data_IF_859620777973
#
_entry.id   IF_859620777973
#
_cell.length_a   1.000
_cell.length_b   1.000
_cell.length_c   1.000
_cell.angle_alpha   90.00
_cell.angle_beta   90.00
_cell.angle_gamma   90.00
#
_symmetry.space_group_name_H-M   'P 1'
#
loop_
_entity.id
_entity.type
_entity.pdbx_description
1 polymer ?
#
# COMPACT_ATOMS: atom_id res chain seq x y z
N UNK A 1 -29.50 3.33 -18.00
CA UNK A 1 -28.31 3.99 -17.18
C UNK A 1 -27.58 3.08 -16.34
N UNK A 2 -26.44 2.53 -16.58
CA UNK A 2 -25.98 0.93 -16.00
C UNK A 2 -25.06 1.94 -14.34
N UNK A 3 -25.10 1.11 -13.47
CA UNK A 3 -24.90 1.63 -12.41
C UNK A 3 -22.85 1.83 -12.78
N UNK A 4 -22.22 2.49 -13.01
CA UNK A 4 -20.68 2.71 -12.50
C UNK A 4 -20.08 1.73 -10.98
N UNK A 5 -20.32 0.28 -11.50
CA UNK A 5 -19.95 -0.31 -10.23
C UNK A 5 -18.31 -0.01 -10.05
N UNK A 6 -18.15 1.05 -8.76
CA UNK A 6 -17.00 1.55 -8.31
C UNK A 6 -16.82 0.86 -6.92
N UNK A 7 -15.47 0.01 -7.20
CA UNK A 7 -14.49 -0.55 -6.14
C UNK A 7 -14.93 -0.22 -4.91
N UNK A 8 -15.19 -0.38 -3.98
CA UNK A 8 -15.42 0.02 -2.35
C UNK A 8 -14.18 0.23 -1.85
N UNK A 9 -14.17 0.68 -1.21
CA UNK A 9 -12.25 1.57 -0.30
C UNK A 9 -13.19 2.19 0.79
N UNK A 10 -12.34 1.54 1.62
CA UNK A 10 -12.06 2.41 3.00
C UNK A 10 -10.79 2.27 3.66
N UNK A 11 -10.48 3.74 3.79
CA UNK A 11 -8.80 3.69 4.21
C UNK A 11 -9.38 4.12 6.00
N UNK A 12 -8.59 2.98 7.04
CA UNK A 12 -8.70 2.98 8.18
C UNK A 12 -7.71 3.81 8.89
N UNK A 13 -6.24 3.85 8.36
CA UNK A 13 -5.28 5.00 8.67
C UNK A 13 -4.27 4.90 6.95
N UNK A 14 -3.75 6.17 7.53
CA UNK A 14 -2.93 6.15 6.37
C UNK A 14 -1.57 7.22 7.18
N UNK A 15 -0.73 7.00 6.78
CA UNK A 15 0.82 8.10 7.02
C UNK A 15 1.38 7.71 8.20
N UNK A 16 2.06 7.94 8.57
CA UNK A 16 3.15 7.28 9.81
C UNK A 16 2.65 6.85 11.20
N UNK A 17 1.40 6.95 11.65
CA UNK A 17 0.99 6.36 12.67
C UNK A 17 -0.09 5.00 12.39
N UNK A 18 0.27 4.96 11.20
CA UNK A 18 -0.38 3.66 10.49
C UNK A 18 -1.03 3.66 9.05
N UNK A 19 -0.11 2.53 8.25
CA UNK A 19 -1.37 2.33 7.20
C UNK A 19 -2.23 0.89 7.12
N UNK A 20 -3.77 1.35 6.76
CA UNK A 20 -4.50 -0.07 6.47
C UNK A 20 -5.50 0.49 5.42
N UNK A 21 -5.72 -0.19 4.24
CA UNK A 21 -7.07 -0.11 3.53
C UNK A 21 -7.53 -0.86 3.05
N UNK A 22 -9.25 -0.75 3.70
CA UNK A 22 -10.15 -2.26 2.70
C UNK A 22 -10.70 -1.87 1.50
N UNK A 23 -10.35 -2.91 0.83
CA UNK A 23 -10.91 -2.34 -0.69
C UNK A 23 -12.16 -4.12 -0.68
N UNK A 24 -13.25 -3.50 -1.16
CA UNK A 24 -14.00 -5.04 -1.55
C UNK A 24 -14.53 -5.53 -0.03
N UNK A 25 -14.20 -5.30 1.13
CA UNK A 25 -14.56 -5.39 3.00
C UNK A 25 -13.77 -6.44 2.48
N UNK A 26 -12.84 -7.30 2.10
CA UNK A 26 -12.35 -8.30 2.55
C UNK A 26 -11.12 -8.41 1.90
N UNK A 27 -10.21 -7.30 0.72
CA UNK A 27 -8.80 -7.51 1.11
C UNK A 27 -8.22 -6.19 2.09
N UNK A 28 -7.31 -6.64 2.74
CA UNK A 28 -6.54 -4.98 3.44
C UNK A 28 -5.25 -5.31 3.06
N UNK A 29 -5.10 -4.01 2.30
CA UNK A 29 -3.57 -3.23 1.98
C UNK A 29 -3.09 -2.86 2.97
N UNK A 30 -1.74 -3.39 3.72
CA UNK A 30 -0.75 -3.03 4.49
C UNK A 30 -1.66 -3.35 6.50
N UNK A 31 -0.69 -3.95 7.45
CA UNK A 31 -1.11 -3.72 8.64
C UNK A 31 -0.55 -3.26 9.95
N UNK A 32 -0.82 -2.06 9.37
CA UNK A 32 0.05 -1.02 10.14
C UNK A 32 -1.01 -0.50 11.79
N UNK A 33 -1.71 -0.77 11.54
CA UNK A 33 -2.52 -0.34 12.85
C UNK A 33 -3.06 -1.24 14.42
N UNK A 34 -3.49 -0.95 14.88
CA UNK A 34 -3.85 -2.24 16.30
C UNK A 34 -5.18 -2.96 15.24
N UNK A 35 -5.13 -3.79 16.04
CA UNK A 35 -6.26 -5.18 15.91
C UNK A 35 -8.22 -4.30 16.31
N UNK A 36 -7.79 -3.24 17.42
CA UNK A 36 -9.14 -3.04 17.64
C UNK A 36 -9.95 -2.04 16.10
N UNK A 37 -8.65 -1.48 15.18
CA UNK A 37 -9.52 -0.31 14.12
C UNK A 37 -9.92 -1.80 13.23
N UNK A 38 -9.42 -3.11 12.81
CA UNK A 38 -9.46 -3.60 11.70
C UNK A 38 -10.64 -4.84 12.28
N UNK A 39 -11.30 -4.56 13.53
CA UNK A 39 -12.42 -5.64 14.08
C UNK A 39 -13.55 -5.35 13.52
N UNK A 40 -14.21 -4.27 12.83
CA UNK A 40 -15.36 -3.99 11.79
C UNK A 40 -15.21 -5.16 10.62
N UNK A 41 -14.56 -5.62 10.16
CA UNK A 41 -14.06 -6.01 8.84
C UNK A 41 -13.16 -7.43 9.16
N UNK A 42 -12.68 -7.95 10.01
CA UNK A 42 -11.98 -9.34 10.66
C UNK A 42 -12.58 -10.48 9.72
N UNK A 43 -13.97 -10.66 10.04
CA UNK A 43 -14.45 -11.54 10.03
C UNK A 43 -14.93 -11.58 8.30
N UNK A 44 -15.21 -10.81 7.63
CA UNK A 44 -14.87 -10.72 5.65
C UNK A 44 -13.58 -10.88 5.42
N UNK A 45 -12.60 -10.64 6.12
CA UNK A 45 -11.17 -10.60 5.56
C UNK A 45 -11.16 -11.94 4.77
N UNK A 46 -10.76 -11.90 3.77
CA UNK A 46 -9.85 -13.20 3.04
C UNK A 46 -7.87 -13.20 2.21
N UNK A 47 -8.11 -11.56 2.22
CA UNK A 47 -6.60 -11.62 2.09
C UNK A 47 -5.91 -10.35 2.51
N UNK A 48 -4.76 -10.23 2.75
CA UNK A 48 -4.22 -9.04 3.60
C UNK A 48 -2.71 -9.03 2.30
N UNK A 49 -2.64 -8.06 1.93
CA UNK A 49 -1.28 -7.39 1.30
C UNK A 49 -0.68 -6.98 1.87
N UNK A 50 0.83 -7.41 1.99
CA UNK A 50 1.53 -6.59 2.66
C UNK A 50 3.15 -5.88 1.72
N UNK A 51 3.47 -4.74 1.72
CA UNK A 51 4.22 -4.03 1.29
C UNK A 51 5.61 -3.98 1.41
N UNK A 52 5.63 -3.59 2.54
CA UNK A 52 7.34 -3.63 3.43
C UNK A 52 7.59 -3.69 5.04
N UNK A 53 8.62 -4.05 5.51
CA UNK A 53 8.87 -4.16 6.99
C UNK A 53 8.65 -3.21 7.92
N UNK A 54 8.33 -1.89 7.62
CA UNK A 54 8.34 -0.65 8.14
C UNK A 54 7.01 -1.17 8.89
N UNK A 55 7.00 -0.23 10.69
CA UNK A 55 5.60 -0.92 11.99
C UNK A 55 4.53 0.09 11.70
N UNK A 56 4.47 1.04 10.94
CA UNK A 56 3.28 1.70 10.78
C UNK A 56 2.60 1.12 9.22
N UNK A 57 3.36 -0.11 8.42
CA UNK A 57 2.39 -0.83 7.75
C UNK A 57 2.80 -2.36 7.99
N UNK A 58 3.62 -2.91 9.33
CA UNK A 58 3.70 -4.26 9.43
C UNK A 58 3.45 -4.42 10.67
N UNK A 59 2.62 -4.34 11.35
CA UNK A 59 2.09 -4.60 13.31
C UNK A 59 2.28 -5.67 13.30
N UNK A 60 3.30 -6.12 13.79
CA UNK A 60 3.03 -7.98 14.52
C UNK A 60 1.82 -8.56 15.33
N UNK A 61 2.03 -8.00 16.21
CA UNK A 61 0.77 -8.12 17.33
C UNK A 61 -0.23 -8.37 16.30
N UNK A 62 -1.02 -7.72 15.69
CA UNK A 62 -2.04 -7.12 14.87
C UNK A 62 -1.90 -8.19 13.97
N UNK A 63 -1.19 -8.17 12.71
CA UNK A 63 -0.77 -9.49 11.83
C UNK A 63 -0.80 -11.07 12.99
N UNK A 64 0.06 -11.58 13.67
CA UNK A 64 -0.07 -12.48 14.45
C UNK A 64 -1.95 -12.80 15.08
N UNK A 65 -2.57 -12.00 15.77
CA UNK A 65 -3.75 -12.20 15.57
C UNK A 65 -4.76 -12.44 14.86
N UNK A 66 -4.81 -11.90 14.20
CA UNK A 66 -5.23 -11.68 12.41
C UNK A 66 -5.27 -13.51 11.93
N UNK A 67 -4.15 -13.87 11.90
CA UNK A 67 -3.62 -15.45 11.35
C UNK A 67 -4.27 -16.26 12.52
N UNK A 68 -4.46 -16.39 13.95
CA UNK A 68 -4.66 -16.86 15.18
C UNK A 68 -6.55 -16.83 14.90
N UNK A 69 -6.33 -16.22 14.56
CA UNK A 69 -8.27 -16.25 14.55
C UNK A 69 -8.94 -16.27 13.36
N UNK A 70 -8.08 -15.96 11.99
CA UNK A 70 -8.96 -16.60 10.98
C UNK A 70 -8.20 -17.58 10.13
N UNK A 71 -8.28 -19.02 10.14
CA UNK A 71 -7.21 -19.47 9.71
C UNK A 71 -7.07 -20.10 8.33
N UNK A 72 -8.16 -19.54 7.46
CA UNK A 72 -7.82 -19.34 6.12
C UNK A 72 -7.94 -17.89 5.66
N UNK A 73 -7.49 -16.78 6.49
CA UNK A 73 -7.02 -15.48 5.70
C UNK A 73 -5.80 -15.87 5.42
N UNK A 74 -5.58 -15.25 3.86
CA UNK A 74 -4.54 -15.37 3.60
C UNK A 74 -3.60 -14.10 3.57
N UNK A 75 -1.85 -14.15 3.37
CA UNK A 75 -1.26 -13.37 3.66
C UNK A 75 -0.19 -13.15 2.52
N UNK A 76 -0.35 -12.27 1.43
CA UNK A 76 0.05 -12.12 0.03
C UNK A 76 1.20 -10.95 0.49
N UNK A 77 2.50 -11.45 -0.43
CA UNK A 77 4.00 -10.89 0.50
C UNK A 77 4.83 -10.96 -0.65
N UNK A 78 5.81 -10.09 -1.15
CA UNK A 78 7.18 -10.59 -1.65
C UNK A 78 8.06 -11.23 -1.00
N UNK A 79 8.52 -11.33 -1.65
CA UNK A 79 9.84 -12.47 -0.82
C UNK A 79 10.54 -12.01 0.59
N UNK A 80 10.18 -10.86 0.74
CA UNK A 80 11.33 -10.40 1.39
C UNK A 80 10.38 -10.56 3.06
N UNK A 81 9.33 -10.41 2.58
CA UNK A 81 8.11 -10.14 4.04
C UNK A 81 7.96 -11.76 4.43
N UNK A 82 8.44 -12.69 3.74
CA UNK A 82 7.90 -13.93 3.79
C UNK A 82 8.85 -14.93 5.22
N UNK A 83 9.86 -14.55 5.87
CA UNK A 83 10.76 -14.77 7.17
C UNK A 83 10.34 -13.44 8.20
N UNK A 84 9.48 -12.40 7.67
CA UNK A 84 8.93 -11.53 9.03
C UNK A 84 7.80 -11.96 9.53
N UNK A 85 6.91 -12.52 8.37
CA UNK A 85 5.74 -13.19 8.53
C UNK A 85 5.93 -14.62 9.20
N UNK A 86 6.78 -14.93 9.04
CA UNK A 86 7.10 -16.72 9.76
C UNK A 86 7.55 -16.16 10.98
N UNK A 87 8.07 -15.59 11.28
CA UNK A 87 8.34 -14.60 13.21
C UNK A 87 7.51 -14.31 13.67
N UNK A 88 6.40 -13.26 13.11
CA UNK A 88 5.81 -12.94 13.29
C UNK A 88 4.44 -13.81 13.76
N UNK A 89 4.69 -15.09 13.68
CA UNK A 89 3.64 -16.08 14.12
C UNK A 89 2.96 -16.85 13.21
N UNK A 90 2.83 -16.15 11.92
CA UNK A 90 1.81 -16.14 10.74
C UNK A 90 2.30 -18.34 10.46
N UNK A 91 1.45 -18.78 10.07
CA UNK A 91 1.84 -20.38 9.85
C UNK A 91 2.27 -20.20 8.15
N UNK A 92 2.72 -20.52 7.64
CA UNK A 92 3.69 -20.90 6.61
C UNK A 92 2.52 -21.00 5.44
N UNK A 93 1.33 -22.06 5.50
CA UNK A 93 0.24 -22.35 4.65
C UNK A 93 -0.58 -20.94 4.88
N UNK A 94 -0.87 -20.26 5.71
CA UNK A 94 -1.26 -19.00 5.51
C UNK A 94 -0.44 -17.85 4.93
N UNK A 95 0.84 -17.99 3.94
CA UNK A 95 1.56 -17.11 3.36
C UNK A 95 1.94 -17.35 1.76
N UNK A 96 1.37 -16.71 0.70
CA UNK A 96 1.88 -16.73 -0.66
C UNK A 96 2.65 -15.52 -0.44
N UNK A 97 3.65 -16.23 -0.93
CA UNK A 97 4.83 -15.50 -2.04
C UNK A 97 5.06 -15.17 -3.19
N UNK A 98 4.91 -13.57 -3.66
CA UNK A 98 3.89 -13.20 -4.75
C UNK A 98 5.68 -12.73 -5.89
N UNK A 99 5.91 -13.05 -6.67
CA UNK A 99 6.84 -12.63 -7.68
C UNK A 99 6.35 -11.06 -8.09
N UNK A 100 7.20 -9.75 -8.41
CA UNK A 100 6.45 -8.96 -9.03
C UNK A 100 6.83 -8.96 -10.31
N UNK A 101 5.75 -8.56 -10.77
CA UNK A 101 5.05 -8.34 -12.17
C UNK A 101 4.07 -9.66 -12.74
N UNK A 102 3.85 -10.88 -12.10
CA UNK A 102 3.39 -11.57 -12.01
C UNK A 102 1.72 -11.54 -11.90
N UNK A 103 0.57 -12.23 -12.12
CA UNK A 103 -0.58 -12.23 -11.85
C UNK A 103 -1.20 -13.63 -10.76
N UNK A 104 -1.06 -13.62 -9.83
CA UNK A 104 -1.97 -14.29 -9.02
C UNK A 104 -3.45 -14.07 -9.05
N UNK A 105 -4.30 -15.09 -9.14
CA UNK A 105 -6.26 -15.06 -9.11
C UNK A 105 -6.03 -15.81 -7.33
N UNK A 106 -7.10 -15.18 -6.90
CA UNK A 106 -7.46 -15.00 -5.28
C UNK A 106 -8.98 -15.64 -5.76
N UNK A 107 -9.35 -15.89 -7.09
CA UNK A 107 -11.41 -16.26 -7.01
C UNK A 107 -12.43 -15.50 -6.76
N UNK A 108 -11.91 -13.93 -5.63
CA UNK A 108 -12.41 -12.76 -6.02
C UNK A 108 -11.58 -11.59 -6.37
N UNK A 109 -10.75 -11.50 -6.59
CA UNK A 109 -9.73 -10.80 -7.48
C UNK A 109 -7.95 -10.90 -8.08
N UNK A 110 -8.00 -10.29 -8.44
CA UNK A 110 -6.52 -10.53 -9.52
C UNK A 110 -5.42 -9.33 -8.91
N UNK A 111 -4.07 -10.11 -8.48
CA UNK A 111 -3.03 -9.37 -7.68
C UNK A 111 -2.14 -9.16 -8.53
N UNK A 112 -1.45 -8.16 -8.59
CA UNK A 112 -0.10 -8.18 -9.09
C UNK A 112 0.39 -7.35 -8.38
N UNK A 113 1.94 -8.12 -8.09
CA UNK A 113 2.41 -6.68 -7.39
C UNK A 113 3.77 -6.26 -8.27
N UNK A 114 3.83 -5.48 -7.65
CA UNK A 114 5.38 -3.83 -8.66
C UNK A 114 6.69 -3.82 -7.94
N UNK A 115 7.48 -3.64 -8.28
CA UNK A 115 8.02 -3.15 -7.23
C UNK A 115 8.85 -1.42 -7.04
N UNK A 116 8.99 -1.26 -5.99
CA UNK A 116 8.66 0.20 -5.54
C UNK A 116 10.04 0.87 -5.10
N UNK A 117 10.62 1.92 -4.95
CA UNK A 117 11.93 2.64 -4.55
C UNK A 117 11.73 3.27 -3.06
N UNK A 118 12.07 2.85 -1.90
CA UNK A 118 12.53 3.06 -0.79
C UNK A 118 13.44 2.50 -0.48
N UNK A 119 13.81 3.05 0.79
CA UNK A 119 14.93 2.82 1.66
C UNK A 119 15.04 1.30 2.12
N UNK A 120 14.10 0.54 2.17
CA UNK A 120 13.80 -0.92 2.40
C UNK A 120 12.91 -1.65 0.87
N UNK A 121 13.37 -2.83 0.81
CA UNK A 121 12.53 -3.71 -0.26
C UNK A 121 10.90 -3.15 0.13
N UNK A 122 10.29 -2.26 -1.27
CA UNK A 122 8.84 -2.19 -0.66
C UNK A 122 8.32 -2.74 -2.04
N UNK A 123 7.16 -3.01 -2.07
CA UNK A 123 6.03 -3.10 -3.38
C UNK A 123 5.36 -2.25 -3.38
N UNK A 124 4.29 -1.86 -4.32
CA UNK A 124 2.74 -1.85 -4.27
C UNK A 124 2.13 -2.85 -5.00
N UNK A 125 0.72 -2.94 -5.32
CA UNK A 125 -0.18 -3.80 -5.87
C UNK A 125 -1.07 -3.07 -6.94
N UNK A 126 -1.06 -3.99 -7.99
CA UNK A 126 -2.26 -3.20 -8.57
C UNK A 126 -3.14 -4.96 -8.97
N UNK A 127 -4.57 -4.31 -8.27
CA UNK A 127 -5.74 -5.14 -7.22
C UNK A 127 -6.64 -5.22 -8.20
N UNK A 128 -7.37 -6.42 -9.49
CA UNK A 128 -8.42 -6.37 -10.24
C UNK A 128 -10.06 -6.93 -9.69
N UNK A 129 -10.48 -6.31 -9.50
CA UNK A 129 -12.12 -6.95 -8.85
C UNK A 129 -13.39 -6.83 -10.28
N UNK A 130 -13.85 -7.62 -10.06
CA UNK A 130 -15.16 -7.82 -11.12
C UNK A 130 -15.93 -6.25 -11.21
N UNK A 131 -15.66 -5.18 -9.88
CA UNK A 131 -15.75 -3.76 -9.92
C UNK A 131 -15.17 -3.10 -10.34
N UNK A 132 -14.19 -3.42 -10.63
CA UNK A 132 -12.68 -2.50 -11.31
C UNK A 132 -11.63 -2.40 -10.81
N UNK A 133 -10.21 -1.94 -11.46
CA UNK A 133 -9.01 -1.59 -10.85
C UNK A 133 -8.75 -1.15 -9.88
N UNK A 134 -8.00 -1.22 -9.37
CA UNK A 134 -7.20 -0.14 -8.35
C UNK A 134 -5.42 -0.50 -8.76
N UNK A 135 -5.11 0.53 -8.56
CA UNK A 135 -3.33 0.58 -7.71
C UNK A 135 -3.05 0.95 -5.96
N UNK A 136 -2.32 0.59 -5.58
CA UNK A 136 -1.63 1.21 -4.45
C UNK A 136 -0.30 1.36 -4.63
N UNK A 137 -0.02 2.75 -4.52
CA UNK A 137 1.71 2.91 -4.10
C UNK A 137 1.82 3.55 -3.24
N UNK A 138 2.35 3.58 -2.22
CA UNK A 138 3.17 4.15 -0.97
C UNK A 138 4.27 3.91 -0.42
N UNK A 139 5.36 4.99 -0.29
CA UNK A 139 6.43 4.91 0.21
C UNK A 139 7.37 4.43 -1.04
N UNK A 140 7.57 5.38 -1.90
CA UNK A 140 8.28 5.04 -2.84
C UNK A 140 8.66 6.49 -3.31
N UNK A 141 10.16 6.62 -4.17
CA UNK A 141 10.55 8.68 -4.21
C UNK A 141 10.01 8.18 -5.59
N UNK A 142 9.30 7.50 -6.46
CA UNK A 142 9.27 7.71 -8.17
C UNK A 142 8.29 6.68 -8.44
N UNK A 143 7.84 6.67 -9.92
CA UNK A 143 6.85 5.67 -10.38
C UNK A 143 7.04 5.34 -11.87
N UNK A 144 8.23 5.15 -12.01
CA UNK A 144 9.18 5.00 -13.32
C UNK A 144 8.93 3.75 -13.64
N UNK A 145 8.50 3.63 -14.82
CA UNK A 145 8.25 2.39 -15.05
C UNK A 145 6.88 1.80 -15.09
N UNK A 146 6.17 2.68 -13.97
CA UNK A 146 4.55 1.83 -13.74
C UNK A 146 3.82 2.75 -14.90
N UNK A 147 2.90 1.49 -15.17
CA UNK A 147 1.69 1.79 -15.58
C UNK A 147 0.62 1.44 -15.36
N UNK A 148 -0.88 1.86 -14.98
CA UNK A 148 -1.85 1.84 -14.54
C UNK A 148 -3.18 2.46 -14.96
N UNK A 149 -3.45 2.69 -16.77
CA UNK A 149 -3.91 3.20 -17.63
C UNK A 149 -5.16 2.67 -17.24
N UNK A 150 -6.32 3.72 -17.02
CA UNK A 150 -7.38 3.82 -16.91
C UNK A 150 -8.04 2.51 -15.71
N UNK A 151 -7.19 3.28 -14.89
CA UNK A 151 -7.71 2.06 -13.41
C UNK A 151 -8.78 2.85 -12.85
N UNK A 152 -9.62 2.43 -12.19
CA UNK A 152 -10.88 3.30 -11.55
C UNK A 152 -10.41 3.74 -10.14
N UNK A 153 -9.70 3.82 -9.65
CA UNK A 153 -9.09 3.62 -8.11
C UNK A 153 -7.47 3.84 -7.65
N UNK A 154 -6.93 5.26 -7.89
CA UNK A 154 -5.76 5.36 -7.41
C UNK A 154 -5.11 5.40 -6.09
N UNK A 155 -4.66 4.61 -5.43
CA UNK A 155 -4.08 4.72 -4.14
C UNK A 155 -2.98 5.16 -3.91
N UNK A 156 -2.56 6.57 -3.51
CA UNK A 156 -1.01 6.85 -4.16
C UNK A 156 -0.45 8.16 -3.62
N UNK A 157 0.91 8.00 -2.60
CA UNK A 157 1.16 8.77 -1.67
C UNK A 157 1.21 10.12 -2.32
N UNK A 158 1.04 11.22 -1.65
CA UNK A 158 1.55 12.94 -2.15
C UNK A 158 2.14 13.12 -1.04
N UNK A 159 3.31 12.90 -0.88
CA UNK A 159 3.99 13.40 0.54
C UNK A 159 4.58 14.57 0.93
N UNK A 160 4.75 15.31 -0.51
CA UNK A 160 5.39 16.34 0.18
C UNK A 160 5.13 17.43 -1.33
N UNK A 161 5.55 18.72 -0.87
CA UNK A 161 5.35 20.15 -1.91
C UNK A 161 7.32 20.41 -2.19
N UNK A 162 7.66 20.42 -3.07
CA UNK A 162 9.16 20.44 -3.58
C UNK A 162 9.42 21.76 -3.16
N UNK A 163 8.93 22.62 -3.64
CA UNK A 163 8.40 24.23 -2.76
C UNK A 163 8.91 24.42 -0.95
N UNK A 164 7.98 23.29 -0.30
CA UNK A 164 7.82 23.17 0.91
C UNK A 164 9.30 22.59 1.58
N UNK A 165 9.19 21.36 0.81
CA UNK A 165 10.28 20.58 1.39
C UNK A 165 11.62 21.21 1.44
N UNK A 166 12.19 21.65 0.07
CA UNK A 166 13.31 22.74 0.12
C UNK A 166 13.59 23.60 1.11
N UNK A 167 12.45 24.62 1.06
CA UNK A 167 12.70 25.58 2.00
C UNK A 167 13.21 25.15 3.48
N UNK A 168 12.07 24.38 4.37
CA UNK A 168 12.35 23.80 4.94
C UNK A 168 14.05 23.28 4.95
N UNK A 169 14.15 22.64 4.41
CA UNK A 169 16.06 21.93 4.25
C UNK A 169 16.84 23.40 4.19
N UNK A 170 16.77 23.97 3.79
CA UNK A 170 17.62 24.89 3.18
C UNK A 170 17.69 25.85 4.64
N UNK A 171 16.55 26.37 5.49
CA UNK A 171 15.97 26.43 6.74
C UNK A 171 17.27 26.44 7.93
N UNK A 172 16.94 24.73 8.11
CA UNK A 172 17.72 23.63 8.47
C UNK A 172 18.95 23.88 8.97
N UNK A 173 19.60 23.69 7.56
CA UNK A 173 21.26 23.89 6.95
C UNK A 173 21.60 25.44 7.45
N UNK A 174 20.97 26.25 7.23
CA UNK A 174 21.33 27.42 7.72
C UNK A 174 21.53 27.62 9.39
N UNK A 175 20.34 27.03 9.75
CA UNK A 175 20.97 26.71 11.01
C UNK A 175 21.85 26.23 11.72
N UNK A 176 22.12 24.98 11.08
CA UNK A 176 23.32 24.08 11.10
C UNK A 176 22.37 22.60 12.07
N UNK A 177 21.48 22.52 11.78
CA UNK A 177 20.49 21.07 12.39
C UNK A 177 20.51 20.42 11.15
N UNK A 178 19.97 18.83 11.74
CA UNK A 178 19.84 18.10 11.01
C UNK A 178 18.60 17.89 10.36
N UNK A 179 18.76 17.71 8.66
CA UNK A 179 17.47 18.36 7.76
C UNK A 179 16.67 16.66 7.64
N UNK A 180 15.99 15.84 8.47
CA UNK A 180 15.35 15.16 7.81
C UNK A 180 14.29 15.10 6.70
N UNK A 181 14.65 16.38 5.91
CA UNK A 181 13.59 16.20 5.22
C UNK A 181 13.91 15.66 3.71
N UNK A 182 15.66 15.50 3.91
CA UNK A 182 16.56 14.65 2.90
C UNK A 182 16.55 13.48 2.79
N UNK A 183 15.96 12.70 3.20
CA UNK A 183 15.67 11.60 3.78
C UNK A 183 14.14 11.10 3.47
N UNK A 184 13.21 11.90 3.68
CA UNK A 184 11.72 11.98 2.63
C UNK A 184 12.15 12.25 0.94
N UNK A 185 12.37 13.37 0.85
CA UNK A 185 13.34 13.30 -0.77
C UNK A 185 13.69 12.06 -1.18
N UNK A 186 14.49 11.06 -0.51
CA UNK A 186 15.27 9.98 -0.95
C UNK A 186 13.82 8.85 -1.22
N UNK A 187 13.05 9.23 -0.02
CA UNK A 187 11.94 7.87 0.41
C UNK A 187 10.69 7.97 -0.40
N UNK A 188 10.14 8.97 -0.78
CA UNK A 188 8.67 9.64 -0.88
C UNK A 188 8.56 10.29 -1.94
N UNK A 189 7.26 10.47 -2.40
CA UNK A 189 6.83 10.91 -3.60
C UNK A 189 6.03 11.98 -3.48
N UNK A 190 7.11 13.18 -4.45
CA UNK A 190 6.18 14.56 -3.98
C UNK A 190 4.89 14.70 -5.01
N UNK A 191 4.12 15.51 -4.29
CA UNK A 191 3.18 16.07 -5.40
C UNK A 191 3.04 15.98 -6.56
N UNK A 192 4.04 16.82 -7.11
CA UNK A 192 3.97 16.83 -8.38
C UNK A 192 4.23 15.65 -9.44
N UNK A 193 5.05 14.54 -8.80
CA UNK A 193 5.35 13.26 -9.32
C UNK A 193 4.44 12.61 -9.22
N UNK A 194 3.36 12.85 -8.03
CA UNK A 194 2.27 11.83 -8.21
C UNK A 194 0.54 12.06 -9.44
N UNK A 195 1.39 13.60 -9.22
CA UNK A 195 0.16 14.53 -10.27
C UNK A 195 0.48 13.74 -12.14
N UNK A 196 1.64 14.31 -12.07
CA UNK A 196 2.42 13.43 -13.33
C UNK A 196 1.81 12.54 -13.88
N UNK A 197 1.91 11.24 -12.81
CA UNK A 197 1.57 9.55 -12.88
C UNK A 197 0.35 9.71 -13.64
N UNK A 198 -1.13 10.56 -12.28
CA UNK A 198 -2.39 10.33 -12.17
C UNK A 198 -2.80 11.20 -13.92
N UNK A 199 -2.22 12.66 -14.09
CA UNK A 199 -2.18 12.68 -15.64
C UNK A 199 -1.95 11.78 -16.62
N UNK A 200 -1.37 10.81 -16.72
CA UNK A 200 -0.79 10.33 -17.82
C UNK A 200 -1.67 8.78 -17.61
N UNK A 201 -2.03 8.83 -16.47
CA UNK A 201 -3.03 7.40 -16.42
C UNK A 201 -4.32 7.52 -16.03
N UNK A 202 -5.30 8.14 -15.17
CA UNK A 202 -6.39 8.41 -14.79
C UNK A 202 -7.57 8.48 -16.56
N UNK A 203 -8.75 8.19 -16.61
CA UNK A 203 -9.48 8.38 -17.46
C UNK A 203 -10.43 9.36 -16.73
N UNK A 204 -11.48 9.93 -16.92
CA UNK A 204 -12.70 10.85 -16.67
C UNK A 204 -13.31 10.20 -15.27
N UNK A 205 -13.54 8.82 -14.99
CA UNK A 205 -14.31 8.25 -14.16
C UNK A 205 -13.31 7.86 -13.06
N UNK A 206 -12.24 7.69 -13.18
CA UNK A 206 -10.73 7.47 -11.93
C UNK A 206 -11.00 8.37 -10.93
N UNK A 207 -11.08 7.77 -9.78
CA UNK A 207 -10.75 8.75 -8.40
C UNK A 207 -9.36 7.92 -8.17
N UNK A 208 -8.96 9.28 -7.23
CA UNK A 208 -7.68 9.57 -6.54
C UNK A 208 -7.72 9.65 -5.03
N UNK A 209 -6.92 9.18 -4.53
CA UNK A 209 -7.53 8.79 -2.70
C UNK A 209 -5.55 9.36 -2.12
#
# INVERSE_FOLDING_TARGET
FGDTLMVKYNIISTGSDGNATILEDFVLIDCGVPYKALEPYVTKLKLVLLTHIHSDHFQKRTIKRLAEERPTLRFGCCRWLAPPLLAAGVPERQIDVLEPRTMYGYGLCNVIPFMLTHNVPNCGYKVHFPSGKVIYATDTNNLNGVQALGYDLYLIEANYRDEDIQAKIAEKKAAGQYAYEMQVLKNHLSEAKCNDFLVRNMQANSVYI
#
